data_IF_206194438506
#
_entry.id   IF_206194438506
#
_cell.length_a   1.000
_cell.length_b   1.000
_cell.length_c   1.000
_cell.angle_alpha   90.00
_cell.angle_beta   90.00
_cell.angle_gamma   90.00
#
_symmetry.space_group_name_H-M   'P 1'
#
loop_
_entity.id
_entity.type
_entity.pdbx_description
1 polymer ?
#
# COMPACT_ATOMS: atom_id res chain seq x y z
N UNK A 1 10.27 9.23 -2.66
CA UNK A 1 10.19 8.34 -3.38
C UNK A 1 11.23 7.79 -3.19
N UNK A 2 11.70 6.50 -3.66
CA UNK A 2 12.77 5.39 -3.46
C UNK A 2 13.46 6.13 -4.72
N UNK A 3 15.28 5.65 -4.04
CA UNK A 3 16.52 6.32 -5.45
C UNK A 3 15.99 5.68 -6.64
N UNK A 4 15.18 4.20 -6.30
CA UNK A 4 15.42 2.90 -7.65
C UNK A 4 14.74 1.54 -6.79
N UNK A 5 14.32 0.85 -7.50
CA UNK A 5 13.56 -0.61 -7.09
C UNK A 5 14.60 -1.36 -7.71
N UNK A 6 15.55 -1.31 -6.26
CA UNK A 6 16.65 -1.95 -5.98
C UNK A 6 16.98 -2.19 -4.36
N UNK A 7 17.94 -3.42 -4.09
CA UNK A 7 17.71 -3.88 -2.60
C UNK A 7 18.38 -2.65 -1.77
N UNK A 8 19.63 -1.81 -2.48
CA UNK A 8 19.91 -1.18 -2.07
C UNK A 8 19.54 0.38 -1.32
N UNK A 9 18.60 0.36 -2.36
CA UNK A 9 17.25 1.61 -1.95
C UNK A 9 16.26 0.98 -0.65
N UNK A 10 15.75 0.06 -1.13
CA UNK A 10 14.85 -0.58 0.06
C UNK A 10 16.07 -0.73 1.69
N UNK A 11 16.70 -0.86 1.47
CA UNK A 11 17.91 -1.00 2.70
C UNK A 11 18.11 0.68 3.57
N UNK A 12 18.24 1.00 2.48
CA UNK A 12 18.23 2.69 2.82
C UNK A 12 16.79 3.52 3.79
N UNK A 13 15.74 2.79 3.20
CA UNK A 13 14.55 3.16 3.65
C UNK A 13 14.38 2.50 4.68
N UNK A 14 14.21 0.81 4.56
CA UNK A 14 14.44 0.90 5.69
C UNK A 14 14.58 0.70 7.02
N UNK A 15 15.95 1.63 7.57
CA UNK A 15 16.85 2.18 8.36
C UNK A 15 15.83 3.27 8.95
N UNK A 16 14.91 3.62 8.03
CA UNK A 16 14.17 4.82 8.46
C UNK A 16 13.13 4.12 9.14
N UNK A 17 12.17 3.25 8.46
CA UNK A 17 11.19 2.46 9.39
C UNK A 17 11.47 2.08 10.29
N UNK A 18 12.63 1.19 10.46
CA UNK A 18 13.03 0.23 11.92
C UNK A 18 13.76 1.81 12.88
N UNK A 19 14.25 2.61 12.87
CA UNK A 19 14.22 4.03 13.74
C UNK A 19 13.11 3.91 14.41
N UNK A 20 12.05 4.11 13.75
CA UNK A 20 10.55 4.46 13.81
C UNK A 20 9.72 3.50 15.03
N UNK A 21 10.55 1.97 14.59
CA UNK A 21 9.39 1.12 15.23
C UNK A 21 8.35 0.18 14.54
N UNK A 22 8.24 1.24 13.11
CA UNK A 22 7.24 0.76 11.70
C UNK A 22 7.31 -0.43 11.15
N UNK A 23 7.65 -1.38 11.83
CA UNK A 23 7.28 -2.56 10.94
C UNK A 23 8.49 -3.34 10.51
N UNK A 24 8.42 -4.61 9.30
CA UNK A 24 9.52 -4.78 8.70
C UNK A 24 9.76 -4.73 7.07
N UNK A 25 10.64 -4.21 6.69
CA UNK A 25 11.25 -3.65 5.41
C UNK A 25 12.21 -4.75 4.81
N UNK A 26 11.72 -4.75 3.30
CA UNK A 26 12.56 -5.93 2.82
C UNK A 26 12.54 -5.73 0.84
N UNK A 27 13.19 -6.10 0.71
CA UNK A 27 13.45 -5.96 -1.02
C UNK A 27 12.77 -7.22 -1.75
N UNK A 28 11.46 -7.13 -2.54
CA UNK A 28 10.59 -8.45 -3.29
C UNK A 28 11.33 -8.25 -4.82
N UNK A 29 12.78 -8.96 -5.07
CA UNK A 29 12.86 -8.51 -6.87
C UNK A 29 12.28 -9.30 -7.69
N UNK A 30 11.03 -10.69 -6.88
CA UNK A 30 10.06 -10.82 -7.72
C UNK A 30 8.55 -9.97 -8.05
N UNK A 31 8.35 -9.09 -7.48
CA UNK A 31 7.79 -8.23 -7.31
C UNK A 31 6.39 -9.40 -6.36
N UNK A 32 6.88 -10.47 -6.57
CA UNK A 32 5.38 -11.07 -5.45
C UNK A 32 4.01 -10.92 -4.69
N UNK A 33 5.13 -9.94 -3.91
CA UNK A 33 4.28 -9.07 -2.58
C UNK A 33 2.94 -8.16 -3.54
N UNK A 34 3.09 -7.25 -4.04
CA UNK A 34 2.97 -6.50 -5.13
C UNK A 34 2.05 -6.67 -6.58
N UNK A 35 2.27 -8.27 -7.08
CA UNK A 35 1.62 -8.86 -7.72
C UNK A 35 0.19 -9.42 -7.09
N UNK A 36 0.36 -10.25 -5.50
CA UNK A 36 -0.35 -10.59 -5.13
C UNK A 36 -1.65 -9.85 -4.63
N UNK A 37 -1.16 -8.55 -4.61
CA UNK A 37 -2.08 -7.48 -3.81
C UNK A 37 -2.84 -7.36 -5.16
N UNK A 38 -2.53 -6.80 -6.64
CA UNK A 38 -2.46 -6.83 -7.76
C UNK A 38 -3.90 -7.55 -8.16
N UNK A 39 -3.84 -9.00 -8.10
CA UNK A 39 -4.83 -10.07 -8.39
C UNK A 39 -6.44 -9.71 -7.24
N UNK A 40 -6.15 -9.27 -5.97
CA UNK A 40 -6.74 -9.65 -4.98
C UNK A 40 -7.59 -7.73 -5.63
N UNK A 41 -7.38 -7.07 -6.03
CA UNK A 41 -7.90 -5.76 -6.53
C UNK A 41 -8.33 -6.12 -8.20
N UNK A 42 -8.25 -6.65 -8.66
CA UNK A 42 -8.72 -7.19 -10.09
C UNK A 42 -7.58 -6.79 -10.98
N UNK A 43 -6.53 -6.52 -10.63
CA UNK A 43 -5.23 -6.03 -11.55
C UNK A 43 -4.90 -7.75 -11.83
N UNK A 44 -5.48 -7.91 -12.55
CA UNK A 44 -4.93 -9.56 -13.49
C UNK A 44 -3.57 -9.30 -13.98
N UNK A 45 -2.64 -9.81 -13.10
CA UNK A 45 -1.02 -9.87 -13.65
C UNK A 45 -0.38 -8.64 -13.52
N UNK A 46 -0.63 -7.19 -13.32
CA UNK A 46 -0.32 -6.03 -12.71
C UNK A 46 0.13 -6.44 -11.61
N UNK A 47 1.17 -5.21 -11.21
CA UNK A 47 1.74 -5.19 -9.60
C UNK A 47 1.35 -3.70 -9.06
N UNK A 48 0.35 -4.21 -7.71
CA UNK A 48 -0.30 -2.60 -7.35
C UNK A 48 0.99 -1.68 -6.79
N UNK A 49 1.79 -0.96 -7.33
CA UNK A 49 2.88 -0.09 -6.69
C UNK A 49 2.03 0.89 -6.46
N UNK A 50 2.56 1.95 -5.47
CA UNK A 50 2.27 3.06 -4.85
C UNK A 50 0.57 2.75 -4.30
N UNK A 51 0.38 1.53 -3.81
CA UNK A 51 -0.95 1.24 -3.21
C UNK A 51 -1.08 1.52 -1.98
N UNK A 52 -1.65 1.96 -1.19
CA UNK A 52 -2.55 2.08 0.41
C UNK A 52 -3.90 1.03 0.60
N UNK A 53 -3.65 0.15 1.38
CA UNK A 53 -4.50 -0.94 1.80
C UNK A 53 -5.15 -0.62 3.08
N UNK A 54 -6.70 -0.83 3.00
CA UNK A 54 -7.31 -0.57 4.58
C UNK A 54 -7.76 -2.58 4.90
N UNK A 55 -7.34 -2.87 5.77
CA UNK A 55 -7.86 -3.75 6.48
C UNK A 55 -8.29 -3.63 7.75
N UNK A 56 -9.81 -4.39 7.88
CA UNK A 56 -10.44 -4.65 9.40
C UNK A 56 -9.06 -5.22 10.40
N UNK A 57 -9.49 -4.68 11.60
CA UNK A 57 -8.72 -5.52 12.66
C UNK A 57 -9.18 -7.08 12.70
N UNK A 58 -7.91 -7.68 13.15
CA UNK A 58 -8.12 -9.22 13.16
C UNK A 58 -7.76 -10.19 12.00
N UNK A 59 -8.03 -9.48 10.87
CA UNK A 59 -7.76 -9.99 9.75
C UNK A 59 -6.04 -10.41 9.54
N UNK A 60 -5.92 -12.05 8.74
CA UNK A 60 -4.67 -12.18 8.88
C UNK A 60 -4.13 -12.71 7.62
N UNK A 61 -3.10 -13.21 7.41
CA UNK A 61 -2.11 -12.79 6.15
C UNK A 61 -1.23 -14.22 6.26
N UNK A 62 -2.14 -15.72 6.14
CA UNK A 62 -1.73 -16.68 6.25
C UNK A 62 -1.11 -17.54 4.38
N UNK A 63 -0.88 -16.96 4.08
CA UNK A 63 -0.45 -17.04 2.23
C UNK A 63 -1.20 -15.72 1.34
N UNK A 64 -1.88 -15.87 1.15
CA UNK A 64 -2.71 -15.17 -0.12
C UNK A 64 -2.90 -13.74 0.92
N UNK A 65 -2.97 -12.77 0.00
CA UNK A 65 -3.39 -11.60 0.36
C UNK A 65 -4.72 -11.49 0.94
N UNK A 66 -6.10 -11.13 1.68
CA UNK A 66 -6.36 -10.81 1.66
C UNK A 66 -7.53 -10.14 0.96
N UNK A 67 -8.59 -9.57 0.31
CA UNK A 67 -9.19 -8.67 0.10
C UNK A 67 -9.09 -7.41 0.86
N UNK A 68 -8.71 -6.03 0.49
CA UNK A 68 -9.07 -4.79 1.67
C UNK A 68 -10.50 -4.68 1.68
N UNK A 69 -10.77 -4.00 2.64
CA UNK A 69 -12.44 -2.95 2.89
C UNK A 69 -11.84 -2.13 1.92
N UNK A 70 -10.70 -1.17 1.70
CA UNK A 70 -11.03 -0.01 1.15
C UNK A 70 -9.16 0.00 0.87
N UNK A 71 -9.37 1.04 -0.60
CA UNK A 71 -8.02 1.14 -1.60
C UNK A 71 -7.96 1.98 -1.90
N UNK A 72 -6.38 2.97 -2.48
CA UNK A 72 -6.35 4.11 -3.13
C UNK A 72 -4.90 3.60 -3.52
N UNK A 73 -4.61 4.35 -4.65
CA UNK A 73 -3.05 4.29 -5.51
C UNK A 73 -2.84 5.94 -6.48
N UNK A 74 -1.30 5.86 -6.18
CA UNK A 74 -1.26 7.15 -6.85
C UNK A 74 -0.22 7.12 -7.99
N UNK A 75 -0.47 6.25 -9.03
CA UNK A 75 -0.06 5.93 -10.56
C UNK A 75 -1.24 6.29 -10.86
N UNK A 76 -1.22 7.19 -12.14
CA UNK A 76 -1.70 7.86 -13.08
C UNK A 76 -1.65 6.75 -14.42
N UNK A 77 -2.66 6.68 -14.94
CA UNK A 77 -2.44 5.18 -16.38
C UNK A 77 -2.63 3.91 -15.90
N UNK A 78 -2.76 3.97 -14.71
CA UNK A 78 -2.93 2.36 -14.19
C UNK A 78 -4.62 1.78 -14.83
N UNK A 79 -4.53 1.17 -15.78
CA UNK A 79 -5.90 1.13 -16.53
C UNK A 79 -6.94 0.05 -15.41
N UNK A 80 -6.37 -0.77 -14.76
CA UNK A 80 -6.91 -1.81 -14.03
C UNK A 80 -7.52 -0.76 -12.68
N UNK A 81 -6.61 0.32 -12.15
CA UNK A 81 -7.57 0.97 -10.99
C UNK A 81 -8.02 2.22 -11.33
N UNK A 82 -9.37 1.93 -11.81
CA UNK A 82 -10.25 3.12 -11.93
C UNK A 82 -9.67 3.87 -11.14
N UNK A 83 -10.15 5.45 -12.03
CA UNK A 83 -9.96 6.94 -11.28
C UNK A 83 -10.72 7.08 -10.43
N UNK A 84 -11.84 6.70 -9.72
CA UNK A 84 -12.02 6.54 -8.35
C UNK A 84 -11.24 6.05 -7.00
N UNK A 85 -10.42 5.37 -7.69
CA UNK A 85 -9.23 5.02 -7.04
C UNK A 85 -7.83 5.96 -6.70
N UNK A 86 -7.89 6.37 -7.99
CA UNK A 86 -6.36 7.21 -8.27
C UNK A 86 -6.80 8.50 -7.30
N UNK A 87 -5.22 8.69 -6.37
CA UNK A 87 -5.59 9.91 -5.67
C UNK A 87 -3.70 10.26 -4.82
N UNK A 88 -3.67 11.45 -5.19
CA UNK A 88 -2.20 12.12 -4.90
C UNK A 88 -2.00 13.36 -4.03
N UNK A 89 -1.04 13.82 -3.80
CA UNK A 89 -0.68 15.19 -3.13
C UNK A 89 -1.41 15.35 -2.04
N UNK A 90 -1.57 16.46 -1.73
CA UNK A 90 -3.13 16.88 -0.39
C UNK A 90 -4.57 15.62 -0.78
N UNK A 91 -4.82 14.96 -1.32
CA UNK A 91 -6.22 14.29 -2.11
C UNK A 91 -6.02 12.80 -1.51
N UNK A 92 -4.79 12.38 -1.35
CA UNK A 92 -4.18 11.04 -0.82
C UNK A 92 -4.02 11.50 0.23
N UNK A 93 -3.38 12.30 1.28
CA UNK A 93 -3.26 12.68 2.56
C UNK A 93 -4.55 12.55 2.99
N UNK A 94 -5.69 13.22 2.43
CA UNK A 94 -7.02 13.01 2.70
C UNK A 94 -7.91 12.15 3.03
N UNK A 95 -7.05 11.48 1.91
CA UNK A 95 -7.91 9.90 1.85
C UNK A 95 -7.69 9.10 2.56
N UNK A 96 -6.37 9.21 3.09
CA UNK A 96 -5.81 7.99 4.01
C UNK A 96 -5.76 8.10 5.26
N UNK A 97 -5.91 9.81 5.76
CA UNK A 97 -6.79 10.33 7.08
C UNK A 97 -7.79 9.40 7.45
N UNK A 98 -8.80 9.53 6.37
CA UNK A 98 -10.46 9.44 6.40
C UNK A 98 -10.32 7.91 6.43
N UNK A 99 -9.69 6.95 5.77
CA UNK A 99 -9.58 5.71 5.49
C UNK A 99 -8.99 5.20 7.09
N UNK A 100 -8.25 5.84 7.79
CA UNK A 100 -7.36 5.13 9.00
C UNK A 100 -8.65 5.44 9.84
N UNK A 101 -9.42 6.64 9.85
CA UNK A 101 -10.55 6.60 11.05
C UNK A 101 -11.71 5.51 10.86
N UNK A 102 -11.38 5.76 9.26
CA UNK A 102 -13.24 4.71 9.56
C UNK A 102 -12.97 3.48 9.12
N UNK A 103 -11.61 3.11 9.32
CA UNK A 103 -11.52 0.92 8.95
C UNK A 103 -10.44 0.69 9.78
N UNK A 104 -9.56 1.60 10.30
CA UNK A 104 -8.76 1.47 11.33
C UNK A 104 -8.68 1.32 12.53
N UNK A 105 -10.11 1.96 12.88
CA UNK A 105 -10.46 2.45 14.46
C UNK A 105 -9.49 3.29 14.70
N UNK A 106 -9.04 4.31 14.62
CA UNK A 106 -8.09 5.23 15.16
C UNK A 106 -9.09 6.42 14.56
N UNK A 107 -8.44 7.04 15.72
CA UNK A 107 -9.27 8.49 16.46
C UNK A 107 -8.83 9.30 15.52
N UNK A 108 -9.67 10.27 15.30
CA UNK A 108 -9.24 11.41 14.28
C UNK A 108 -8.35 12.43 14.88
N UNK A 109 -7.26 12.52 14.79
CA UNK A 109 -6.27 13.15 15.17
C UNK A 109 -6.66 14.73 15.06
N UNK A 110 -6.23 15.54 15.94
CA UNK A 110 -6.29 16.68 15.97
C UNK A 110 -6.00 17.43 14.82
#
# INVERSE_FOLDING_TARGET
MLDGDCERAAVSSAERLDKAGLGVHFHDPGRAAGAAVGETLGGRGDVAWDTYLFYPPGIRWDGTPPAPQDWYHQLGGAAWAGVSRYRTGRGLARALRRGAVRFAGMDPLP
#
